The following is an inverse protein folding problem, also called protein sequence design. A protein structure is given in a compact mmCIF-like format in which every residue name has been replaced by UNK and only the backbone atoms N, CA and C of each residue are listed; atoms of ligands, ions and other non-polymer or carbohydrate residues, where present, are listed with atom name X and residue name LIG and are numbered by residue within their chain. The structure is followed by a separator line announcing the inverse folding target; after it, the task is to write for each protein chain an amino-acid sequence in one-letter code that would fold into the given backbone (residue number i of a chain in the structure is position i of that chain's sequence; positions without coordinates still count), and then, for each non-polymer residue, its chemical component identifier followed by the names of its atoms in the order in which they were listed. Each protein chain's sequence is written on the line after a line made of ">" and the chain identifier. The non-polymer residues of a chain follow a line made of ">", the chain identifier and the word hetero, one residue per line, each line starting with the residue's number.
data_IF_337527225582
#
_entry.id   IF_337527225582
#
_cell.length_a   1.000
_cell.length_b   1.000
_cell.length_c   1.000
_cell.angle_alpha   90.00
_cell.angle_beta   90.00
_cell.angle_gamma   90.00
#
_symmetry.space_group_name_H-M   'P 1'
#
loop_
_entity.id
_entity.type
_entity.pdbx_description
1 polymer ?
#
# COMPACT_ATOMS: atom_id res chain seq x y z
N UNK A 1 15.06 -5.98 2.75
CA UNK A 1 13.38 -5.50 2.86
C UNK A 1 12.88 -7.04 3.18
N UNK A 2 12.78 -7.91 2.16
CA UNK A 2 11.93 -8.59 1.53
C UNK A 2 12.01 -9.72 3.18
N UNK A 3 13.47 -10.23 3.72
CA UNK A 3 13.58 -11.07 4.94
C UNK A 3 12.54 -10.17 6.02
N UNK A 4 12.80 -8.99 6.13
CA UNK A 4 11.85 -8.18 7.08
C UNK A 4 10.56 -8.17 7.16
N UNK A 5 9.96 -7.97 6.17
CA UNK A 5 8.54 -7.78 5.75
C UNK A 5 7.62 -9.76 5.93
N UNK A 6 8.75 -10.16 5.91
CA UNK A 6 8.15 -11.85 6.51
C UNK A 6 8.07 -12.24 7.89
N UNK A 7 8.64 -11.22 8.56
CA UNK A 7 8.77 -11.43 9.72
C UNK A 7 7.58 -10.11 10.72
N UNK A 8 7.93 -9.56 10.44
CA UNK A 8 6.73 -8.09 10.92
C UNK A 8 5.21 -8.82 11.67
N UNK A 9 4.76 -8.66 13.00
CA UNK A 9 3.74 -9.31 13.50
C UNK A 9 2.81 -8.11 13.33
N UNK A 10 2.29 -7.31 12.27
CA UNK A 10 0.99 -6.77 11.72
C UNK A 10 1.05 -6.97 10.54
N UNK A 11 -0.58 -5.88 10.46
CA UNK A 11 -1.31 -5.65 8.93
C UNK A 11 -0.07 -4.68 8.14
N UNK A 12 -0.04 -5.09 7.29
CA UNK A 12 0.65 -3.63 5.88
C UNK A 12 -0.60 -3.56 5.00
N UNK A 13 -0.98 -2.59 4.65
CA UNK A 13 -1.65 -1.64 3.38
C UNK A 13 -0.50 -0.96 2.44
N UNK A 14 -0.43 -1.62 1.53
CA UNK A 14 1.15 -0.65 0.71
C UNK A 14 -0.13 -0.04 -0.11
N UNK A 15 0.28 1.15 -0.59
CA UNK A 15 -0.60 1.95 -1.58
C UNK A 15 -0.18 3.38 -2.49
N UNK A 16 0.00 3.04 -3.86
CA UNK A 16 0.51 4.16 -4.34
C UNK A 16 -0.30 4.49 -5.97
N UNK A 17 -0.10 5.09 -6.64
CA UNK A 17 -0.47 5.55 -7.82
C UNK A 17 0.13 4.52 -9.02
N UNK A 18 -0.22 4.34 -10.40
CA UNK A 18 0.18 3.48 -11.05
C UNK A 18 1.40 3.85 -12.06
N UNK A 19 1.65 5.78 -11.80
CA UNK A 19 2.29 6.40 -12.36
C UNK A 19 3.68 6.97 -11.18
N UNK A 20 3.04 6.70 -9.88
CA UNK A 20 4.37 6.50 -8.90
C UNK A 20 6.13 6.33 -9.95
N UNK A 21 7.15 6.53 -9.19
CA UNK A 21 8.27 6.59 -10.01
C UNK A 21 8.99 5.03 -9.81
N UNK A 22 8.14 4.04 -9.02
CA UNK A 22 8.34 2.38 -9.07
C UNK A 22 7.35 2.13 -7.94
N UNK A 23 6.72 1.14 -8.51
CA UNK A 23 5.65 0.62 -7.78
C UNK A 23 6.18 -1.00 -7.48
N UNK A 24 6.92 -1.45 -7.93
CA UNK A 24 7.64 -2.59 -7.96
C UNK A 24 7.91 -3.17 -6.46
N UNK A 25 8.42 -2.37 -5.62
CA UNK A 25 8.70 -2.55 -4.32
C UNK A 25 7.36 -2.87 -3.62
N UNK A 26 6.20 -1.85 -4.00
CA UNK A 26 5.24 -2.66 -3.08
C UNK A 26 4.65 -4.18 -3.62
N UNK A 27 4.41 -4.24 -4.73
CA UNK A 27 4.44 -5.63 -5.21
C UNK A 27 5.37 -6.97 -4.54
N UNK A 28 6.24 -6.64 -4.68
CA UNK A 28 7.32 -7.81 -4.45
C UNK A 28 7.15 -7.58 -2.45
N UNK A 29 7.07 -6.78 -2.03
CA UNK A 29 6.64 -6.44 -0.76
C UNK A 29 5.62 -7.45 -0.03
N UNK A 30 4.27 -7.38 -0.50
CA UNK A 30 3.01 -7.63 -0.46
C UNK A 30 3.33 -9.34 -1.03
N UNK A 31 3.22 -9.73 -2.12
CA UNK A 31 3.71 -11.09 -2.57
C UNK A 31 4.90 -11.92 -1.73
N UNK A 32 5.68 -10.76 -0.93
CA UNK A 32 6.72 -12.19 0.12
C UNK A 32 6.11 -11.95 1.83
N UNK A 33 5.18 -11.01 2.06
CA UNK A 33 4.27 -10.70 3.23
C UNK A 33 3.32 -12.16 2.82
N UNK A 34 2.73 -12.38 1.80
CA UNK A 34 1.39 -13.39 1.79
C UNK A 34 1.95 -14.80 1.37
N UNK A 35 3.00 -14.98 0.72
CA UNK A 35 3.80 -15.96 0.78
C UNK A 35 4.46 -16.68 2.55
N UNK A 36 4.64 -15.63 3.38
CA UNK A 36 4.68 -16.00 4.57
C UNK A 36 3.41 -16.07 5.94
N UNK A 37 2.75 -16.09 5.29
CA UNK A 37 1.19 -16.15 6.03
C UNK A 37 0.75 -14.98 6.33
N UNK A 38 1.41 -13.95 6.01
CA UNK A 38 0.92 -12.84 6.85
C UNK A 38 -0.36 -11.80 6.17
N UNK A 39 -0.88 -10.80 6.58
CA UNK A 39 -2.11 -10.63 6.24
C UNK A 39 -1.78 -9.08 5.68
N UNK A 40 -1.54 -8.90 4.07
CA UNK A 40 -1.26 -7.61 3.40
C UNK A 40 -2.21 -7.75 2.39
N UNK A 41 -1.96 -6.35 2.22
CA UNK A 41 -3.00 -5.25 0.95
C UNK A 41 -1.91 -4.67 -0.36
N UNK A 42 -2.05 -4.74 -0.99
CA UNK A 42 -1.72 -3.83 -2.08
C UNK A 42 -2.68 -2.90 -3.09
N UNK A 43 -2.96 -1.44 -2.82
CA UNK A 43 -4.10 -1.13 -3.70
C UNK A 43 -3.38 0.07 -4.95
N UNK A 44 -3.02 -0.43 -5.94
CA UNK A 44 -2.53 0.29 -6.87
C UNK A 44 -3.74 1.59 -7.55
N UNK A 45 -3.41 2.65 -7.16
CA UNK A 45 -4.35 3.42 -7.96
C UNK A 45 -4.72 3.95 -9.48
N UNK A 46 -5.15 4.66 -10.14
CA UNK A 46 -5.08 4.99 -11.60
C UNK A 46 -3.91 6.11 -11.57
N UNK A 47 -3.46 6.55 -12.27
CA UNK A 47 -2.40 7.80 -13.16
C UNK A 47 -2.66 8.57 -12.30
N UNK A 48 -2.33 9.32 -11.14
CA UNK A 48 -2.32 10.87 -10.57
C UNK A 48 -1.90 11.97 -11.22
N UNK A 49 -2.35 12.89 -11.61
CA UNK A 49 -1.78 13.80 -12.28
C UNK A 49 -1.22 13.58 -13.84
N UNK A 50 -0.01 14.06 -14.46
CA UNK A 50 0.09 13.72 -15.58
C UNK A 50 2.28 13.48 -15.70
N UNK A 51 2.81 13.36 -14.71
CA UNK A 51 4.04 13.09 -14.29
C UNK A 51 4.17 12.07 -13.27
N UNK A 52 5.36 11.38 -13.34
CA UNK A 52 5.97 10.63 -12.46
C UNK A 52 6.12 11.32 -10.89
N UNK A 53 6.27 12.42 -10.86
CA UNK A 53 6.29 13.60 -9.82
C UNK A 53 4.58 13.36 -9.07
N UNK A 54 3.59 13.89 -10.06
CA UNK A 54 2.57 14.44 -9.60
C UNK A 54 2.03 12.68 -9.00
N UNK A 55 2.30 11.39 -9.67
CA UNK A 55 1.97 10.28 -8.91
C UNK A 55 2.63 9.64 -7.59
N UNK A 56 4.25 10.06 -7.64
CA UNK A 56 4.89 10.17 -6.13
C UNK A 56 4.31 10.87 -5.02
N UNK A 57 3.12 11.97 -5.68
CA UNK A 57 2.75 13.18 -4.85
C UNK A 57 1.20 12.48 -4.61
N UNK A 58 0.98 11.72 -4.68
CA UNK A 58 -0.85 10.68 -5.08
C UNK A 58 -0.92 10.73 -3.44
N UNK A 59 0.58 10.31 -2.47
CA UNK A 59 0.42 9.74 -1.08
C UNK A 59 -0.32 11.01 -0.44
N UNK A 60 0.02 12.64 -0.42
CA UNK A 60 -0.22 13.57 0.10
C UNK A 60 -1.15 14.38 -0.52
N UNK A 61 -1.40 14.12 -1.57
CA UNK A 61 -2.44 14.95 -2.68
C UNK A 61 -3.79 14.34 -2.81
N UNK A 62 -3.46 13.33 -2.61
CA UNK A 62 -4.41 11.82 -3.44
C UNK A 62 -5.95 11.90 -1.97
N UNK A 63 -5.26 12.25 -0.68
CA UNK A 63 -6.03 11.89 0.39
C UNK A 63 -7.30 11.32 -0.19
N UNK A 64 -8.51 12.55 -0.54
CA UNK A 64 -9.57 11.66 -0.74
C UNK A 64 -10.13 10.85 -1.40
N UNK A 65 -9.08 10.31 -2.44
CA UNK A 65 -8.96 8.97 -3.01
C UNK A 65 -8.61 7.78 -2.53
N UNK A 66 -7.79 7.79 -1.47
CA UNK A 66 -7.23 6.40 -0.72
C UNK A 66 -7.83 6.47 0.43
N UNK A 67 -8.02 7.68 1.13
CA UNK A 67 -8.78 7.50 2.67
C UNK A 67 -9.46 6.39 3.30
N UNK A 68 -10.66 6.21 2.66
CA UNK A 68 -11.92 5.42 2.96
C UNK A 68 -10.92 4.02 2.89
N UNK A 69 -10.38 3.76 2.12
CA UNK A 69 -9.27 2.15 1.48
C UNK A 69 -8.72 2.00 2.71
N UNK A 70 -7.71 3.36 3.26
CA UNK A 70 -6.67 2.83 4.17
C UNK A 70 -7.84 2.82 5.87
N UNK A 71 -8.86 3.27 5.86
CA UNK A 71 -9.80 3.09 7.24
C UNK A 71 -10.37 1.95 7.24
N UNK A 72 -11.05 1.51 6.00
CA UNK A 72 -11.86 0.13 5.94
C UNK A 72 -10.42 -0.92 6.62
N UNK A 73 -9.41 -0.84 5.97
CA UNK A 73 -8.28 -1.65 6.41
C UNK A 73 -8.02 -1.57 7.78
N UNK A 74 -8.09 -0.51 8.29
CA UNK A 74 -7.67 -0.50 9.98
C UNK A 74 -8.69 -0.73 10.75
N UNK A 75 -10.14 -0.69 10.40
CA UNK A 75 -11.25 -1.32 10.82
C UNK A 75 -11.11 -2.71 11.23
N UNK A 76 -10.96 -3.66 9.87
CA UNK A 76 -11.01 -4.97 9.68
C UNK A 76 -9.73 -5.03 10.50
N UNK A 77 -8.79 -4.86 10.93
CA UNK A 77 -6.98 -5.34 11.05
C UNK A 77 -6.73 -4.29 12.51
N UNK A 78 -7.16 -3.74 13.03
CA UNK A 78 -7.16 -3.10 14.11
C UNK A 78 -8.13 -2.30 14.75
N UNK A 79 -8.84 -2.55 14.46
CA UNK A 79 -10.23 -1.41 15.39
C UNK A 79 -11.43 -2.36 15.79
N UNK A 80 -10.80 -3.90 16.40
CA UNK A 80 -11.35 -4.59 17.50
C UNK A 80 -10.58 -4.65 18.43
N UNK A 81 -11.48 -4.36 19.67
CA UNK A 81 -11.21 -4.65 20.96
C UNK A 81 -11.84 -6.22 21.06
#
# INVERSE_FOLDING_TARGET
>A
MTKTVRQIPISVLFFQAQNDYDVAPSIVLHKEMVKAGKVAEVNLYPAFGSSDRDGHSFAYRGISIWEADTFRFLDAYCGAD
#
